data_IF_530320845045
#
_entry.id   IF_530320845045
#
_cell.length_a   1.000
_cell.length_b   1.000
_cell.length_c   1.000
_cell.angle_alpha   90.00
_cell.angle_beta   90.00
_cell.angle_gamma   90.00
#
_symmetry.space_group_name_H-M   'P 1'
#
loop_
_entity.id
_entity.type
_entity.pdbx_description
1 polymer ?
#
# COMPACT_ATOMS: atom_id res chain seq x y z
N UNK A 1 -28.89 -27.54 17.85
CA UNK A 1 -28.32 -26.29 17.63
C UNK A 1 -27.41 -26.54 17.16
N UNK A 2 -27.08 -26.07 16.04
CA UNK A 2 -26.27 -26.21 15.14
C UNK A 2 -25.35 -24.66 15.66
N UNK A 3 -24.22 -24.75 16.37
CA UNK A 3 -23.35 -23.70 16.11
C UNK A 3 -23.06 -23.42 15.15
N UNK A 4 -23.19 -22.69 13.85
CA UNK A 4 -22.66 -22.45 12.76
C UNK A 4 -21.48 -21.61 13.14
N UNK A 5 -20.12 -22.16 13.27
CA UNK A 5 -18.96 -21.36 13.40
C UNK A 5 -18.88 -20.31 12.28
N UNK A 6 -19.14 -19.19 12.27
CA UNK A 6 -18.72 -18.42 12.39
C UNK A 6 -17.30 -17.76 12.07
N UNK A 7 -16.36 -18.80 11.93
CA UNK A 7 -15.05 -18.92 12.21
C UNK A 7 -14.52 -18.17 10.92
N UNK A 8 -14.90 -16.41 11.07
CA UNK A 8 -15.41 -15.46 9.57
C UNK A 8 -14.52 -15.94 8.10
N UNK A 9 -15.48 -16.40 7.26
CA UNK A 9 -15.19 -15.69 5.87
C UNK A 9 -14.19 -14.84 5.15
N UNK A 10 -12.76 -14.63 5.89
CA UNK A 10 -11.88 -13.64 5.66
C UNK A 10 -11.98 -13.59 4.01
N UNK A 11 -12.32 -11.88 3.94
CA UNK A 11 -12.11 -11.37 2.46
C UNK A 11 -10.78 -12.05 1.88
N UNK A 12 -10.98 -12.30 0.67
CA UNK A 12 -9.98 -12.30 0.14
C UNK A 12 -8.80 -11.22 -0.52
N UNK A 13 -7.94 -11.25 -0.06
CA UNK A 13 -7.25 -10.15 -0.84
C UNK A 13 -7.23 -9.44 -2.26
N UNK A 14 -7.15 -8.09 -2.16
CA UNK A 14 -7.39 -7.00 -3.93
C UNK A 14 -6.06 -7.05 -3.45
N UNK A 15 -5.51 -7.43 -5.18
CA UNK A 15 -4.45 -6.56 -5.43
C UNK A 15 -4.15 -5.01 -6.72
N UNK A 16 -3.89 -4.57 -6.50
CA UNK A 16 -3.58 -3.10 -6.81
C UNK A 16 -2.34 -2.84 -7.84
N UNK A 17 -2.52 -1.77 -9.01
CA UNK A 17 -0.85 -1.35 -9.35
C UNK A 17 -1.41 0.44 -9.36
N UNK A 18 -0.38 1.01 -8.90
CA UNK A 18 -0.06 2.39 -8.60
C UNK A 18 0.88 2.59 -9.79
N UNK A 19 1.47 3.71 -10.26
CA UNK A 19 2.54 4.63 -10.55
C UNK A 19 2.40 5.85 -10.11
N UNK A 20 3.13 6.41 -9.78
CA UNK A 20 3.63 7.78 -9.10
C UNK A 20 4.60 8.50 -9.47
N UNK A 21 4.41 9.76 -9.85
CA UNK A 21 5.78 10.46 -10.13
C UNK A 21 6.80 10.44 -8.91
N UNK A 22 8.11 10.75 -9.02
CA UNK A 22 9.38 11.27 -7.72
C UNK A 22 9.13 12.63 -7.41
N UNK A 23 8.28 13.10 -7.34
CA UNK A 23 8.18 14.56 -6.89
C UNK A 23 8.05 14.69 -5.43
N UNK A 24 8.18 15.50 -4.36
CA UNK A 24 7.56 15.23 -3.63
C UNK A 24 6.81 15.04 -2.48
N UNK A 25 5.54 15.35 -3.93
CA UNK A 25 4.18 15.19 -3.42
C UNK A 25 3.86 13.38 -3.88
N UNK A 26 4.56 13.01 -4.56
CA UNK A 26 4.56 11.41 -5.31
C UNK A 26 2.90 11.28 -5.94
N UNK A 27 2.49 12.04 -6.58
CA UNK A 27 1.46 12.58 -7.38
C UNK A 27 0.95 11.28 -8.00
N UNK A 28 -0.21 10.38 -7.87
CA UNK A 28 -0.65 9.13 -8.79
C UNK A 28 -0.90 9.67 -10.09
N UNK A 29 0.05 8.79 -11.05
CA UNK A 29 -0.21 8.65 -12.27
C UNK A 29 -0.90 8.11 -13.04
N UNK A 30 -1.53 6.73 -12.27
CA UNK A 30 -2.01 5.69 -12.84
C UNK A 30 -2.51 5.12 -12.00
N UNK A 31 -3.69 4.21 -11.44
CA UNK A 31 -3.89 3.11 -10.40
C UNK A 31 -4.85 2.38 -10.96
N UNK A 32 -4.88 1.24 -10.85
CA UNK A 32 -5.09 -0.39 -11.67
C UNK A 32 -7.09 0.25 -11.35
N UNK A 33 -8.05 -0.04 -12.03
CA UNK A 33 -9.16 -0.40 -11.69
C UNK A 33 -9.87 -1.02 -10.41
N UNK A 34 -8.88 -2.26 -10.01
CA UNK A 34 -9.19 -2.80 -8.60
C UNK A 34 -9.09 -1.77 -7.26
N UNK A 35 -8.65 -0.96 -7.58
CA UNK A 35 -8.97 0.14 -6.43
C UNK A 35 -10.75 0.58 -5.91
N UNK A 36 -11.45 0.50 -7.01
CA UNK A 36 -12.47 0.33 -6.64
C UNK A 36 -13.33 -0.64 -5.91
N UNK A 37 -12.63 -1.76 -5.82
CA UNK A 37 -12.79 -2.95 -4.74
C UNK A 37 -12.28 -2.69 -3.94
N UNK A 38 -11.09 -2.08 -3.38
CA UNK A 38 -10.04 -2.29 -2.41
C UNK A 38 -10.32 -1.15 -1.62
N UNK A 39 -10.12 0.16 -2.16
CA UNK A 39 -10.38 1.36 -1.53
C UNK A 39 -11.67 2.00 -1.50
N UNK A 40 -13.03 1.86 -2.12
CA UNK A 40 -13.61 2.51 -2.29
C UNK A 40 -13.71 3.81 -3.52
N UNK A 41 -12.89 4.13 -4.06
CA UNK A 41 -12.50 5.05 -4.65
C UNK A 41 -12.68 4.88 -6.13
N UNK A 42 -13.11 5.60 -7.11
CA UNK A 42 -13.02 5.81 -8.04
C UNK A 42 -11.55 5.91 -9.28
N UNK A 43 -10.92 5.58 -9.99
CA UNK A 43 -9.43 5.88 -10.37
C UNK A 43 -9.50 7.36 -10.55
N UNK A 44 -10.66 7.88 -11.39
CA UNK A 44 -10.45 9.82 -11.29
C UNK A 44 -10.44 10.40 -10.36
N UNK A 45 -11.08 9.93 -8.98
CA UNK A 45 -10.49 10.43 -7.95
C UNK A 45 -9.34 10.33 -7.18
N UNK A 46 -8.27 9.55 -8.09
CA UNK A 46 -6.65 9.00 -7.14
C UNK A 46 -5.79 9.72 -8.05
N UNK A 47 -6.46 9.42 -9.76
CA UNK A 47 -4.77 10.26 -10.60
C UNK A 47 -5.20 11.81 -10.48
N UNK A 48 -3.76 11.93 -10.61
CA UNK A 48 -2.98 13.45 -10.30
C UNK A 48 -3.12 14.12 -8.72
N UNK A 49 -3.69 13.16 -7.81
CA UNK A 49 -3.75 13.26 -6.57
C UNK A 49 -2.71 13.26 -5.73
N UNK A 50 -1.89 14.36 -4.72
CA UNK A 50 -1.16 13.35 -3.92
C UNK A 50 -1.48 12.19 -3.19
N UNK A 51 -0.32 11.32 -3.17
CA UNK A 51 -0.22 9.69 -2.31
C UNK A 51 -0.83 9.69 -0.87
N UNK A 52 -0.23 10.68 -0.19
CA UNK A 52 -0.15 11.06 1.74
C UNK A 52 -1.78 10.81 2.33
N UNK A 53 -2.49 11.47 1.00
CA UNK A 53 -4.45 11.62 1.81
C UNK A 53 -4.85 10.29 1.82
N UNK A 54 -4.20 9.26 0.85
CA UNK A 54 -5.18 7.76 1.10
C UNK A 54 -4.14 7.16 2.23
N UNK A 55 -2.99 7.45 2.81
CA UNK A 55 -2.03 7.06 3.65
C UNK A 55 -2.97 6.96 5.52
N UNK A 56 -3.27 5.93 6.13
CA UNK A 56 -3.76 6.35 7.06
C UNK A 56 -2.93 6.96 7.94
N UNK A 57 -3.80 8.00 9.05
CA UNK A 57 -2.65 8.92 9.78
C UNK A 57 -1.84 7.91 10.91
N UNK A 58 -0.61 8.35 11.23
CA UNK A 58 0.08 7.77 11.72
C UNK A 58 1.63 6.78 11.14
N UNK A 59 1.25 6.69 10.03
CA UNK A 59 2.49 5.94 8.95
C UNK A 59 2.89 6.74 8.12
N UNK A 60 3.54 7.82 8.91
CA UNK A 60 4.47 9.03 7.77
C UNK A 60 5.84 8.83 8.03
N UNK A 61 6.25 7.73 8.89
CA UNK A 61 8.01 7.63 8.80
C UNK A 61 7.89 5.87 8.06
N UNK A 62 6.86 5.36 7.96
CA UNK A 62 7.39 4.54 6.71
C UNK A 62 7.05 5.11 5.80
N UNK A 63 6.49 6.12 5.27
CA UNK A 63 6.08 6.11 4.22
C UNK A 63 7.80 7.50 3.68
N UNK A 64 7.98 7.98 4.79
CA UNK A 64 9.36 8.64 4.66
C UNK A 64 10.72 7.93 3.97
N UNK A 65 10.30 6.46 4.78
CA UNK A 65 11.26 5.48 4.37
C UNK A 65 11.14 5.26 2.74
N UNK A 66 10.53 5.04 2.56
CA UNK A 66 10.08 5.00 0.99
C UNK A 66 10.46 5.99 0.51
N UNK A 67 10.44 7.52 0.54
CA UNK A 67 10.77 8.81 -0.07
C UNK A 67 12.78 8.51 -0.11
N UNK A 68 13.31 8.32 1.01
CA UNK A 68 14.60 7.97 1.06
C UNK A 68 14.93 6.57 0.36
N UNK A 69 14.26 5.69 0.36
CA UNK A 69 14.82 4.76 -0.82
C UNK A 69 14.55 5.02 -2.16
N UNK A 70 13.86 5.68 -2.43
CA UNK A 70 13.46 6.17 -4.38
C UNK A 70 14.80 7.06 -4.91
N UNK A 71 16.42 7.20 -4.33
CA UNK A 71 17.18 7.40 -4.80
C UNK A 71 18.58 6.25 -4.77
N UNK A 72 17.93 5.33 -4.58
CA UNK A 72 19.07 4.08 -4.25
C UNK A 72 18.49 3.06 -5.34
N UNK A 73 18.08 3.30 -6.46
CA UNK A 73 17.40 2.26 -7.74
C UNK A 73 17.13 0.30 -6.98
N UNK A 74 16.54 0.47 -5.68
CA UNK A 74 16.33 -0.87 -4.88
C UNK A 74 14.73 -1.18 -4.86
N UNK A 75 14.44 -2.37 -4.64
CA UNK A 75 13.19 -2.55 -4.61
C UNK A 75 12.58 -2.78 -3.30
N UNK A 76 11.52 -2.24 -2.66
CA UNK A 76 11.33 -1.96 -1.30
C UNK A 76 9.99 -2.51 -0.88
N UNK A 77 10.14 -3.48 0.07
CA UNK A 77 8.80 -4.16 0.74
C UNK A 77 8.55 -2.91 1.91
N UNK A 78 7.72 -2.96 1.57
CA UNK A 78 6.38 -2.32 2.97
C UNK A 78 5.11 -2.31 3.04
N UNK A 79 4.76 -2.39 4.42
CA UNK A 79 3.74 -2.59 4.66
C UNK A 79 2.82 -1.39 5.28
N UNK A 80 1.97 -0.91 4.54
CA UNK A 80 1.18 0.87 5.16
C UNK A 80 -0.27 0.49 5.62
N UNK A 81 -1.33 0.91 6.46
CA UNK A 81 -2.09 1.03 6.62
C UNK A 81 -2.87 2.34 5.64
N UNK A 82 -3.60 1.72 4.67
CA UNK A 82 -4.83 2.89 3.61
C UNK A 82 -6.15 2.92 3.98
N UNK A 83 -6.68 4.23 3.52
CA UNK A 83 -7.84 4.68 4.10
C UNK A 83 -8.77 4.30 3.42
N UNK A 84 -9.93 4.30 3.50
CA UNK A 84 -10.73 3.79 1.97
C UNK A 84 -11.82 4.87 1.98
N UNK A 85 -12.63 5.24 1.07
CA UNK A 85 -13.43 6.63 0.76
C UNK A 85 -14.44 6.57 2.18
N UNK A 86 -14.83 5.68 2.48
CA UNK A 86 -15.74 5.78 3.67
C UNK A 86 -15.05 5.85 4.95
N UNK A 87 -13.45 6.08 5.19
CA UNK A 87 -13.13 6.13 6.36
C UNK A 87 -12.50 5.05 7.06
N UNK A 88 -12.65 3.45 6.50
CA UNK A 88 -12.11 2.55 6.72
C UNK A 88 -10.47 2.19 6.87
N UNK A 89 -9.79 1.78 7.70
CA UNK A 89 -8.65 1.40 7.20
C UNK A 89 -7.55 -0.37 7.18
N UNK A 90 -7.22 0.12 5.83
CA UNK A 90 -6.89 -1.61 4.97
C UNK A 90 -5.63 -1.54 5.59
N UNK A 91 -5.00 -2.71 5.88
CA UNK A 91 -3.71 -2.98 5.91
C UNK A 91 -3.06 -3.31 4.44
N UNK A 92 -2.00 -2.67 3.43
CA UNK A 92 -1.75 -3.27 2.69
C UNK A 92 0.00 -3.16 2.23
N UNK A 93 0.10 -4.79 1.76
CA UNK A 93 1.63 -4.87 1.74
C UNK A 93 1.74 -4.39 0.23
N UNK A 94 2.96 -3.07 0.29
CA UNK A 94 3.43 -2.53 -1.27
C UNK A 94 4.67 -3.08 -1.26
N UNK A 95 4.77 -3.58 -2.65
CA UNK A 95 6.57 -3.71 -3.50
C UNK A 95 6.76 -2.81 -4.38
N UNK A 96 7.48 -1.82 -3.81
CA UNK A 96 7.69 -0.22 -4.59
C UNK A 96 9.24 -0.63 -5.65
N UNK A 97 8.75 -0.57 -6.51
CA UNK A 97 10.02 -0.61 -7.91
C UNK A 97 10.52 0.81 -7.96
N UNK A 98 11.72 1.81 -7.89
CA UNK A 98 12.03 2.86 -8.26
C UNK A 98 12.85 2.50 -9.64
N UNK A 99 11.76 3.43 -9.95
CA UNK A 99 12.56 3.70 -11.76
C UNK A 99 13.19 5.07 -12.18
N UNK A 100 13.23 5.50 -13.18
CA UNK A 100 14.56 7.05 -13.40
C UNK A 100 13.58 7.98 -12.85
N UNK A 101 12.62 8.19 -13.72
CA UNK A 101 11.34 9.17 -13.58
C UNK A 101 10.01 8.82 -12.55
N UNK A 102 9.61 7.48 -12.83
CA UNK A 102 8.17 7.11 -11.75
C UNK A 102 8.72 6.13 -11.07
N UNK A 103 7.76 6.12 -10.03
CA UNK A 103 7.35 4.62 -8.84
C UNK A 103 6.24 3.81 -9.28
N UNK A 104 6.83 2.39 -9.35
CA UNK A 104 5.95 1.44 -9.79
C UNK A 104 5.55 0.63 -8.31
N UNK A 105 4.19 0.88 -7.85
CA UNK A 105 3.45 0.14 -6.68
C UNK A 105 2.76 -1.13 -7.31
N UNK A 106 3.14 -2.34 -6.43
CA UNK A 106 2.73 -3.67 -6.75
C UNK A 106 1.79 -3.63 -4.97
N UNK A 107 0.51 -3.35 -4.99
CA UNK A 107 -0.07 -3.41 -3.95
C UNK A 107 -0.82 -4.19 -3.78
N UNK A 108 -1.11 -5.28 -2.22
CA UNK A 108 -1.64 -6.57 -1.95
C UNK A 108 -2.80 -5.92 -0.96
N UNK A 109 -3.95 -5.56 -1.18
CA UNK A 109 -4.70 -5.09 0.20
C UNK A 109 -5.46 -6.45 0.94
N UNK A 110 -5.56 -5.99 2.02
CA UNK A 110 -6.02 -7.05 3.42
C UNK A 110 -7.72 -6.37 3.16
N UNK A 111 -8.29 -6.02 3.10
CA UNK A 111 -9.87 -6.05 4.01
C UNK A 111 -10.10 -6.68 4.75
N UNK A 112 -10.03 -7.20 5.34
CA UNK A 112 -9.96 -7.43 6.47
C UNK A 112 -9.39 -6.68 7.72
N UNK A 113 -10.21 -6.57 9.08
CA UNK A 113 -9.89 -5.58 10.32
C UNK A 113 -8.55 -6.78 10.84
N UNK A 114 -7.44 -5.97 10.82
CA UNK A 114 -6.09 -6.02 11.73
C UNK A 114 -6.92 -6.79 13.14
N UNK A 115 -6.04 -8.13 13.31
CA UNK A 115 -6.34 -8.78 14.34
C UNK A 115 -6.32 -8.01 15.37
N UNK A 116 -7.07 -7.55 17.08
CA UNK A 116 -6.51 -7.47 17.98
C UNK A 116 -5.90 -7.64 18.77
N UNK A 117 -4.96 -7.37 19.58
CA UNK A 117 -4.44 -6.11 19.31
C UNK A 117 -3.51 -6.09 18.40
N UNK A 118 -3.63 -5.62 17.36
CA UNK A 118 -2.47 -5.63 15.95
C UNK A 118 -1.55 -4.22 16.34
N UNK A 119 -0.56 -4.95 17.13
CA UNK A 119 1.19 -4.31 17.28
C UNK A 119 0.86 -4.53 15.66
N UNK A 120 0.61 -3.21 14.83
CA UNK A 120 1.49 -3.07 14.00
C UNK A 120 2.57 -3.95 13.00
N UNK A 121 2.55 -4.53 12.33
CA UNK A 121 3.26 -5.49 12.17
C UNK A 121 4.72 -4.96 11.88
N UNK A 122 6.08 -5.04 12.96
CA UNK A 122 6.66 -4.17 12.40
C UNK A 122 7.51 -4.18 11.44
N UNK A 123 7.31 -2.55 11.02
CA UNK A 123 7.10 -2.68 9.46
C UNK A 123 8.97 -2.74 9.11
N UNK A 124 8.34 -4.19 8.46
CA UNK A 124 9.39 -5.04 7.51
C UNK A 124 10.37 -4.21 6.48
N UNK A 125 10.97 -3.71 6.96
CA UNK A 125 11.81 -3.31 5.18
C UNK A 125 12.73 -4.13 5.05
N UNK A 126 12.17 -4.88 3.51
CA UNK A 126 13.12 -5.43 3.17
C UNK A 126 13.64 -4.82 1.86
N UNK A 127 15.03 -4.38 1.68
CA UNK A 127 15.43 -3.67 1.13
C UNK A 127 16.40 -4.76 -0.33
N UNK A 128 15.98 -5.00 -1.26
CA UNK A 128 16.45 -5.43 -2.23
C UNK A 128 17.14 -4.99 -2.93
N UNK A 129 18.92 -5.13 -2.97
CA UNK A 129 19.84 -4.50 -4.10
C UNK A 129 20.44 -5.76 -5.44
N UNK A 130 19.37 -5.41 -6.67
CA UNK A 130 19.69 -6.53 -7.85
C UNK A 130 21.31 -6.67 -8.20
N UNK A 131 21.99 -5.96 -7.24
CA UNK A 131 23.47 -5.42 -8.07
C UNK A 131 24.34 -6.32 -6.42
N UNK A 132 23.82 -7.12 -5.73
CA UNK A 132 24.18 -7.57 -4.84
C UNK A 132 24.76 -9.06 -5.13
N UNK A 133 25.54 -9.43 -5.31
CA UNK A 133 25.62 -10.97 -5.18
C UNK A 133 25.06 -12.09 -4.94
N UNK A 134 24.36 -12.63 -5.17
CA UNK A 134 24.15 -14.17 -4.06
C UNK A 134 24.86 -15.41 -3.72
#
# INVERSE_FOLDING_TARGET
MDTIDRTSERRPPIHCIGIHDKTPEMRMLYVSSSVRQAMQYEPSEIIGQPSMPFVANGNTEGYKHLMDAQNQNKVVVTGVLVRTSMGEMYYTRIIHFNCDNIALNLCTIYPDPLPEPAVTPPMSFEVFDPNTPQ
#
